data_IF_969845122928
#
_entry.id   IF_969845122928
#
_cell.length_a   1.000
_cell.length_b   1.000
_cell.length_c   1.000
_cell.angle_alpha   90.00
_cell.angle_beta   90.00
_cell.angle_gamma   90.00
#
_symmetry.space_group_name_H-M   'P 1'
#
loop_
_entity.id
_entity.type
_entity.pdbx_description
1 polymer ?
#
# COMPACT_ATOMS: atom_id res chain seq x y z
N UNK A 1 -25.01 -10.47 2.66
CA UNK A 1 -24.26 -9.43 2.84
C UNK A 1 -24.19 -8.23 1.98
N UNK A 2 -25.48 -7.51 2.69
CA UNK A 2 -26.12 -6.19 1.38
C UNK A 2 -25.37 -5.11 1.93
N UNK A 3 -24.70 -4.62 0.85
CA UNK A 3 -24.45 -3.83 0.36
C UNK A 3 -25.43 -2.56 0.08
N UNK A 4 -25.10 -1.30 0.83
CA UNK A 4 -26.04 -0.26 1.22
C UNK A 4 -26.80 -0.02 -0.49
N UNK A 5 -28.60 -0.30 -0.58
CA UNK A 5 -29.24 0.02 -1.92
C UNK A 5 -29.46 1.58 -1.74
N UNK A 6 -28.91 2.53 -1.53
CA UNK A 6 -29.52 3.35 -1.41
C UNK A 6 -28.92 4.17 -2.73
N UNK A 7 -29.53 5.10 -3.86
CA UNK A 7 -29.25 5.90 -5.15
C UNK A 7 -28.33 7.02 -4.35
N UNK A 8 -27.66 7.91 -5.30
CA UNK A 8 -27.02 8.58 -4.82
C UNK A 8 -27.86 9.92 -4.54
N UNK A 9 -28.86 10.55 -5.07
CA UNK A 9 -30.11 11.24 -5.19
C UNK A 9 -30.67 10.72 -4.07
N UNK A 10 -31.00 9.31 -3.31
CA UNK A 10 -31.45 9.60 -2.07
C UNK A 10 -30.83 10.37 -0.95
N UNK A 11 -29.18 10.57 -1.21
CA UNK A 11 -28.43 10.50 -0.22
C UNK A 11 -28.55 12.27 0.31
N UNK A 12 -28.70 12.82 -0.55
CA UNK A 12 -28.48 14.24 -0.47
C UNK A 12 -27.13 14.93 -0.43
N UNK A 13 -26.93 16.48 -1.08
CA UNK A 13 -25.60 16.90 -0.28
C UNK A 13 -25.16 16.63 0.94
N UNK A 14 -25.76 15.93 1.89
CA UNK A 14 -25.17 15.91 3.36
C UNK A 14 -26.15 14.59 3.43
N UNK A 15 -25.50 13.88 4.02
CA UNK A 15 -26.43 12.22 4.40
C UNK A 15 -26.33 12.82 5.84
N UNK A 16 -28.08 13.22 6.40
CA UNK A 16 -28.16 13.50 7.59
C UNK A 16 -27.67 12.73 8.74
N UNK A 17 -26.90 11.77 8.76
CA UNK A 17 -26.26 10.66 9.14
C UNK A 17 -24.84 11.06 9.94
N UNK A 18 -24.07 11.95 9.23
CA UNK A 18 -22.53 11.65 8.81
C UNK A 18 -22.07 13.14 9.69
N UNK A 19 -21.17 13.05 10.66
CA UNK A 19 -20.93 14.19 11.59
C UNK A 19 -20.14 15.54 10.63
N UNK A 20 -20.95 16.58 10.87
CA UNK A 20 -20.55 17.45 9.89
C UNK A 20 -18.99 17.85 9.90
N UNK A 21 -18.48 17.92 11.28
CA UNK A 21 -17.16 18.01 11.20
C UNK A 21 -16.37 17.25 9.67
N UNK A 22 -16.61 16.00 9.41
CA UNK A 22 -16.04 15.19 8.08
C UNK A 22 -16.22 16.31 6.70
N UNK A 23 -17.31 17.13 6.77
CA UNK A 23 -17.24 17.81 5.74
C UNK A 23 -16.73 19.47 5.68
N UNK A 24 -16.41 19.95 6.68
CA UNK A 24 -15.35 21.38 6.92
C UNK A 24 -14.29 21.48 6.62
N UNK A 25 -13.37 19.95 6.79
CA UNK A 25 -12.22 20.01 6.57
C UNK A 25 -11.56 19.65 5.01
N UNK A 26 -11.51 20.85 4.09
CA UNK A 26 -10.77 20.19 2.66
C UNK A 26 -9.71 19.71 2.44
N UNK A 27 -8.90 19.80 3.78
CA UNK A 27 -7.36 19.69 3.79
C UNK A 27 -6.73 18.09 4.55
N UNK A 28 -8.22 17.36 4.34
CA UNK A 28 -7.59 16.02 4.97
C UNK A 28 -7.33 14.88 4.24
N UNK A 29 -7.92 15.42 2.65
CA UNK A 29 -7.27 14.35 1.65
C UNK A 29 -5.71 14.27 1.47
N UNK A 30 -4.72 13.51 1.73
CA UNK A 30 -3.70 13.82 0.97
C UNK A 30 -3.35 14.05 0.06
N UNK A 31 -2.74 14.58 -0.89
CA UNK A 31 -2.63 15.31 -2.30
C UNK A 31 -1.71 14.16 -2.88
N UNK A 32 -2.58 13.64 -4.04
CA UNK A 32 -2.19 12.33 -4.51
C UNK A 32 -1.07 12.57 -5.65
N UNK A 33 -0.34 13.51 -5.82
CA UNK A 33 0.26 13.68 -6.78
C UNK A 33 1.97 13.78 -6.03
N UNK A 34 2.08 13.74 -4.96
CA UNK A 34 3.03 13.28 -4.08
C UNK A 34 3.67 12.08 -3.61
N UNK A 35 2.44 11.09 -3.91
CA UNK A 35 2.40 9.70 -3.39
C UNK A 35 3.49 8.71 -3.57
N UNK A 36 4.01 8.86 -5.18
CA UNK A 36 5.49 7.95 -5.54
C UNK A 36 6.44 8.42 -4.97
N UNK A 37 6.84 9.45 -4.79
CA UNK A 37 7.71 10.28 -4.60
C UNK A 37 7.99 9.68 -2.66
N UNK A 38 6.73 10.44 -1.83
CA UNK A 38 6.73 9.60 -0.25
C UNK A 38 6.91 8.35 0.01
N UNK A 39 5.93 7.60 -1.05
CA UNK A 39 6.66 6.05 -0.60
C UNK A 39 8.23 5.91 -0.99
N UNK A 40 8.31 5.86 -2.02
CA UNK A 40 9.87 5.80 -2.85
C UNK A 40 10.89 6.20 -1.33
N UNK A 41 10.52 6.64 -0.40
CA UNK A 41 11.40 6.88 0.74
C UNK A 41 11.40 5.83 1.64
N UNK A 42 10.47 4.74 1.45
CA UNK A 42 10.41 3.79 2.49
C UNK A 42 10.49 2.89 1.56
N UNK A 43 11.12 2.53 0.93
CA UNK A 43 11.71 1.39 -0.10
C UNK A 43 12.88 0.59 0.79
N UNK A 44 13.17 -0.66 0.57
CA UNK A 44 14.07 -0.90 1.60
C UNK A 44 15.53 -0.73 1.45
N UNK A 45 16.35 -0.98 1.81
CA UNK A 45 17.98 -1.43 1.29
C UNK A 45 17.68 -2.23 0.40
N UNK A 46 18.87 -2.13 -0.52
CA UNK A 46 18.80 -3.20 -1.69
C UNK A 46 19.21 -4.31 -0.74
N UNK A 47 20.04 -4.97 -0.19
CA UNK A 47 20.59 -6.28 0.81
C UNK A 47 19.16 -6.53 1.75
N UNK A 48 18.69 -5.62 2.09
CA UNK A 48 17.50 -6.44 2.72
C UNK A 48 15.74 -6.56 1.81
N UNK A 49 16.03 -5.64 1.07
CA UNK A 49 14.31 -5.81 -0.60
C UNK A 49 15.37 -7.36 -0.79
N UNK A 50 16.10 -8.11 -1.14
CA UNK A 50 16.57 -9.24 -1.75
C UNK A 50 16.15 -10.20 -0.63
N UNK A 51 16.64 -10.26 0.63
CA UNK A 51 16.32 -10.97 1.54
C UNK A 51 14.72 -11.20 1.94
N UNK A 52 14.09 -10.21 1.84
CA UNK A 52 12.80 -9.97 1.97
C UNK A 52 11.95 -10.34 0.73
N UNK A 53 12.56 -10.29 -0.34
CA UNK A 53 11.87 -11.00 -1.63
C UNK A 53 12.07 -12.70 -1.63
N UNK A 54 13.15 -13.30 -1.20
CA UNK A 54 13.49 -14.50 -1.15
C UNK A 54 12.40 -15.05 0.20
N UNK A 55 12.30 -14.54 1.07
CA UNK A 55 11.69 -14.84 2.42
C UNK A 55 10.20 -15.38 1.58
N UNK A 56 9.43 -14.26 0.58
CA UNK A 56 8.23 -14.35 0.32
C UNK A 56 8.20 -15.30 -0.30
N UNK A 57 8.95 -15.58 -1.88
CA UNK A 57 9.17 -16.41 -2.78
C UNK A 57 9.39 -17.74 -2.05
N UNK A 58 9.99 -18.11 -1.09
CA UNK A 58 10.66 -18.83 -0.33
C UNK A 58 9.87 -19.59 0.31
N UNK A 59 8.60 -19.32 1.03
CA UNK A 59 7.76 -19.28 1.91
C UNK A 59 6.20 -19.02 1.43
N UNK A 60 5.80 -18.23 1.38
CA UNK A 60 4.09 -17.60 1.45
C UNK A 60 4.02 -17.98 -0.63
N UNK A 61 4.67 -17.42 -1.26
CA UNK A 61 4.43 -17.76 -2.42
C UNK A 61 4.74 -19.01 -3.16
N UNK A 62 5.74 -19.93 -2.19
CA UNK A 62 5.54 -21.30 -2.26
C UNK A 62 4.39 -22.56 -2.07
N UNK A 63 4.08 -22.10 -0.88
CA UNK A 63 2.93 -22.85 -0.29
C UNK A 63 1.34 -21.97 -0.95
N UNK A 64 1.41 -20.70 -1.58
CA UNK A 64 0.02 -20.12 -1.99
C UNK A 64 0.33 -19.87 -3.27
N UNK A 65 0.90 -20.11 -4.54
CA UNK A 65 1.43 -18.95 -5.62
C UNK A 65 0.45 -18.29 -6.20
N UNK A 66 0.87 -16.78 -6.07
CA UNK A 66 -0.18 -15.85 -6.38
C UNK A 66 0.76 -14.90 -7.44
N UNK A 67 1.87 -15.14 -7.32
CA UNK A 67 2.72 -14.18 -8.15
C UNK A 67 3.76 -14.74 -8.81
N UNK A 68 3.82 -14.77 -10.40
CA UNK A 68 4.94 -15.32 -11.33
C UNK A 68 6.50 -14.34 -10.75
N UNK A 69 7.39 -15.78 -9.62
CA UNK A 69 8.67 -14.79 -9.26
C UNK A 69 9.05 -14.60 -10.80
N UNK A 70 9.66 -14.95 -11.91
CA UNK A 70 10.49 -14.98 -12.65
C UNK A 70 10.20 -13.96 -13.10
N UNK A 71 9.31 -13.09 -13.62
CA UNK A 71 8.70 -12.35 -14.11
C UNK A 71 8.61 -11.16 -13.40
N UNK A 72 8.12 -11.32 -11.93
CA UNK A 72 8.51 -10.26 -10.89
C UNK A 72 10.06 -10.01 -10.60
N UNK A 73 10.94 -11.16 -10.79
CA UNK A 73 12.23 -10.84 -10.59
C UNK A 73 13.04 -9.78 -11.68
N UNK A 74 12.51 -10.55 -12.59
CA UNK A 74 13.02 -9.53 -14.19
C UNK A 74 12.37 -8.27 -13.73
N UNK A 75 11.42 -7.60 -13.66
CA UNK A 75 10.38 -6.61 -13.72
C UNK A 75 11.29 -5.89 -13.03
N UNK A 76 11.75 -6.55 -11.46
CA UNK A 76 12.61 -5.98 -10.07
C UNK A 76 13.80 -5.29 -10.52
N UNK A 77 14.28 -5.95 -11.46
CA UNK A 77 15.80 -5.97 -12.15
C UNK A 77 15.93 -4.90 -13.00
N UNK A 78 14.55 -4.81 -13.99
CA UNK A 78 14.29 -3.83 -14.92
C UNK A 78 14.20 -2.41 -14.75
N UNK A 79 13.43 -2.46 -13.38
CA UNK A 79 12.30 -1.20 -13.49
C UNK A 79 13.94 -0.22 -12.41
N UNK A 80 13.83 0.97 -12.75
CA UNK A 80 14.33 1.73 -11.94
C UNK A 80 12.83 2.82 -10.69
N UNK A 81 13.35 2.64 -9.27
CA UNK A 81 12.67 3.25 -8.36
C UNK A 81 11.59 4.27 -8.75
N UNK A 82 11.74 5.19 -10.17
CA UNK A 82 10.93 6.32 -10.68
C UNK A 82 9.81 5.57 -11.53
N UNK A 83 9.84 4.38 -11.57
CA UNK A 83 8.56 3.89 -12.21
C UNK A 83 7.05 4.71 -12.04
N UNK A 84 6.50 4.99 -12.89
CA UNK A 84 5.08 5.55 -12.39
C UNK A 84 3.70 4.47 -12.05
N UNK A 85 4.74 3.30 -12.32
CA UNK A 85 3.82 1.81 -12.23
C UNK A 85 3.37 1.57 -10.70
N UNK A 86 2.16 2.19 -10.06
CA UNK A 86 1.71 2.58 -8.67
C UNK A 86 0.95 1.15 -8.76
N UNK A 87 0.74 0.57 -8.98
CA UNK A 87 0.12 -1.13 -8.83
C UNK A 87 1.16 -2.12 -8.79
N UNK A 88 2.17 -2.07 -9.20
CA UNK A 88 3.27 -2.94 -9.41
C UNK A 88 4.27 -2.07 -8.09
N UNK A 89 4.35 -0.74 -7.80
CA UNK A 89 4.90 -0.35 -6.53
C UNK A 89 4.19 -0.89 -5.17
N UNK A 90 2.80 -0.82 -5.62
CA UNK A 90 1.68 -1.62 -4.07
C UNK A 90 2.33 -3.06 -3.81
N UNK A 91 2.42 -3.60 -5.21
CA UNK A 91 2.41 -5.34 -5.34
C UNK A 91 3.85 -5.22 -4.46
N UNK A 92 4.89 -4.06 -4.57
CA UNK A 92 6.19 -5.01 -4.19
C UNK A 92 6.21 -4.52 -2.54
N UNK A 93 5.50 -3.30 -2.06
CA UNK A 93 5.82 -3.46 -0.60
C UNK A 93 4.41 -4.41 -0.15
N UNK A 94 3.34 -4.77 -0.97
CA UNK A 94 2.61 -5.66 -0.04
C UNK A 94 3.68 -6.97 0.04
N UNK A 95 4.52 -7.59 -0.64
CA UNK A 95 5.44 -8.27 -0.59
C UNK A 95 6.88 -8.05 0.38
N UNK A 96 7.22 -7.34 0.41
CA UNK A 96 8.24 -6.77 1.65
C UNK A 96 7.50 -6.92 2.68
N UNK A 97 6.12 -6.42 3.42
CA UNK A 97 5.35 -6.29 4.51
C UNK A 97 5.39 -8.07 4.35
N UNK A 98 5.03 -9.21 3.66
CA UNK A 98 4.43 -9.85 4.01
C UNK A 98 6.01 -10.66 4.32
N UNK A 99 7.50 -10.79 3.59
CA UNK A 99 8.45 -11.59 3.89
C UNK A 99 8.56 -10.78 4.66
N UNK A 100 8.63 -9.56 5.68
CA UNK A 100 9.00 -9.40 7.15
C UNK A 100 9.11 -10.16 8.08
N UNK A 101 7.98 -11.02 7.41
CA UNK A 101 6.95 -11.96 8.79
C UNK A 101 7.90 -13.22 8.77
N UNK A 102 9.21 -13.38 8.04
CA UNK A 102 10.03 -14.19 7.55
C UNK A 102 11.37 -14.08 8.03
N UNK A 103 11.65 -12.33 8.27
CA UNK A 103 13.20 -11.96 8.29
C UNK A 103 13.33 -11.19 9.38
N UNK A 104 14.38 -12.07 10.05
CA UNK A 104 14.81 -11.82 11.49
C UNK A 104 15.81 -10.24 11.48
N UNK A 105 15.50 -9.50 10.24
CA UNK A 105 16.30 -8.00 10.24
C UNK A 105 15.63 -6.99 11.26
N UNK A 106 16.28 -6.58 12.06
CA UNK A 106 15.69 -5.17 12.33
C UNK A 106 15.12 -4.35 12.01
N UNK A 107 15.90 -3.85 10.31
CA UNK A 107 15.58 -2.91 9.75
C UNK A 107 13.98 -3.23 9.30
N UNK A 108 13.44 -4.60 9.25
CA UNK A 108 12.24 -5.30 8.52
C UNK A 108 10.89 -4.25 9.89
N UNK A 109 11.66 -4.42 10.93
CA UNK A 109 10.53 -3.62 11.85
C UNK A 109 10.43 -2.53 11.93
N UNK A 110 8.93 -2.11 11.51
CA UNK A 110 8.90 -0.57 11.77
C UNK A 110 8.81 0.48 13.09
N UNK A 111 9.04 -0.57 14.01
CA UNK A 111 9.70 -0.26 15.55
C UNK A 111 10.65 -1.43 16.02
N UNK A 112 11.60 -0.94 16.18
CA UNK A 112 12.53 -2.03 16.80
C UNK A 112 12.05 -2.92 18.24
N UNK A 113 11.50 -2.30 18.83
CA UNK A 113 10.98 -2.82 20.14
C UNK A 113 10.00 -3.66 20.13
N UNK A 114 8.97 -3.89 19.42
CA UNK A 114 7.94 -4.45 19.12
C UNK A 114 7.74 -5.15 18.05
N UNK A 115 7.97 -6.33 17.92
CA UNK A 115 7.94 -7.77 17.09
C UNK A 115 7.22 -8.03 16.20
N UNK A 116 5.55 -7.63 16.73
CA UNK A 116 4.50 -8.02 15.70
C UNK A 116 4.02 -6.79 14.58
N UNK A 117 5.02 -5.29 14.94
CA UNK A 117 4.88 -4.81 14.03
C UNK A 117 5.93 -4.69 12.62
N UNK A 118 6.41 -6.34 11.87
CA UNK A 118 7.03 -6.33 10.85
C UNK A 118 6.37 -6.09 9.76
N UNK A 119 7.17 -5.55 8.97
CA UNK A 119 6.68 -4.51 7.64
C UNK A 119 5.74 -3.67 7.54
N UNK A 120 4.92 -3.18 8.76
CA UNK A 120 4.09 -2.09 9.22
C UNK A 120 4.15 -0.85 8.34
N UNK A 121 5.49 -0.66 7.66
CA UNK A 121 6.02 0.63 7.06
C UNK A 121 5.76 0.34 5.72
N UNK A 122 5.98 -1.02 5.08
CA UNK A 122 5.17 -0.98 3.65
C UNK A 122 4.20 -1.36 3.88
N UNK A 123 3.36 -1.89 4.88
CA UNK A 123 1.71 -1.98 4.64
C UNK A 123 1.39 -0.92 4.57
N UNK A 124 1.62 0.42 5.53
CA UNK A 124 1.49 2.20 5.41
C UNK A 124 1.47 2.56 3.96
N UNK A 125 2.82 2.29 3.18
CA UNK A 125 3.29 2.69 2.23
C UNK A 125 2.50 1.85 0.68
N UNK A 126 1.96 0.50 0.84
CA UNK A 126 1.26 -0.25 0.37
C UNK A 126 -0.26 0.53 -0.13
N UNK A 127 -0.78 0.69 1.38
CA UNK A 127 -2.18 0.94 1.25
C UNK A 127 -2.23 2.42 0.77
N UNK A 128 -1.08 3.43 1.13
CA UNK A 128 -1.38 4.77 0.72
C UNK A 128 -1.86 4.86 -0.52
N UNK A 129 -0.61 3.57 -1.62
CA UNK A 129 -0.77 3.90 -3.58
C UNK A 129 -2.15 3.24 -3.67
N UNK A 130 -2.58 2.42 -2.83
CA UNK A 130 -3.90 1.57 -3.32
C UNK A 130 -5.40 2.18 -3.14
N UNK A 131 -5.14 3.17 -2.02
CA UNK A 131 -6.20 3.92 -1.54
C UNK A 131 -5.91 5.00 -1.74
N UNK A 132 -5.24 5.73 -1.90
CA UNK A 132 -4.56 7.12 -2.46
C UNK A 132 -4.70 7.81 -3.74
N UNK A 133 -4.86 6.73 -4.47
CA UNK A 133 -5.00 6.73 -6.33
C UNK A 133 -6.79 7.27 -6.25
N UNK A 134 -7.14 6.74 -5.85
CA UNK A 134 -8.70 7.37 -5.52
C UNK A 134 -9.06 8.70 -5.75
N UNK A 135 -9.21 9.10 -6.82
CA UNK A 135 -10.09 10.40 -6.87
C UNK A 135 -11.14 10.30 -6.25
N UNK A 136 -11.99 10.45 -4.96
CA UNK A 136 -13.29 10.79 -4.43
C UNK A 136 -13.77 12.16 -5.55
N UNK A 137 -14.00 12.06 -6.57
CA UNK A 137 -14.34 13.48 -7.63
C UNK A 137 -16.08 13.29 -6.12
N UNK A 138 -15.33 14.55 -5.93
CA UNK A 138 -16.25 15.33 -4.86
C UNK A 138 -17.43 15.75 -6.46
N UNK A 139 -19.18 15.31 -6.35
CA UNK A 139 -20.34 16.00 -7.09
C UNK A 139 -19.61 17.46 -7.38
N UNK A 140 -19.78 17.85 -8.58
CA UNK A 140 -19.36 19.31 -8.92
C UNK A 140 -20.81 19.94 -8.67
N UNK A 141 -20.65 21.24 -8.02
CA UNK A 141 -21.76 22.03 -7.49
C UNK A 141 -22.35 22.61 -8.60
#
# INVERSE_FOLDING_TARGET
MRMSSRTFDELGANPKQVRPQYWTNPSKFPDTTCWPTRCATKWPAPNLADKLLDAYFGRMNCDLPTVNELQFRQDYALLSLKSNDIDWLALAYCIFMVGSLYVSDERARANPKDKHLGGMQWWQAARDLIFGSGRVQKPLI
#
